data_IF_601711911854
#
_entry.id   IF_601711911854
#
_cell.length_a   1.000
_cell.length_b   1.000
_cell.length_c   1.000
_cell.angle_alpha   90.00
_cell.angle_beta   90.00
_cell.angle_gamma   90.00
#
_symmetry.space_group_name_H-M   'P 1'
#
loop_
_entity.id
_entity.type
_entity.pdbx_description
1 polymer ?
#
# COMPACT_ATOMS: atom_id res chain seq x y z
N UNK A 1 -10.24 3.43 8.57
CA UNK A 1 -9.99 3.59 9.25
C UNK A 1 -8.33 2.86 8.57
N UNK A 2 -7.24 3.74 9.17
CA UNK A 2 -5.55 3.04 8.76
C UNK A 2 -5.67 1.93 10.00
N UNK A 3 -5.46 0.54 9.44
CA UNK A 3 -4.69 -0.46 9.85
C UNK A 3 -3.39 -0.85 9.49
N UNK A 4 -2.29 -0.79 8.55
CA UNK A 4 -1.12 -0.99 9.01
C UNK A 4 -0.66 -0.31 7.83
N UNK A 5 0.39 0.09 7.70
CA UNK A 5 1.54 1.09 6.77
C UNK A 5 2.91 -0.14 6.38
N UNK A 6 3.08 0.20 5.17
CA UNK A 6 4.17 -0.68 4.58
C UNK A 6 4.92 0.20 3.87
N UNK A 7 6.30 0.13 3.82
CA UNK A 7 7.47 0.40 3.12
C UNK A 7 8.56 0.04 2.42
N UNK A 8 8.71 0.75 1.27
CA UNK A 8 9.97 0.07 0.66
C UNK A 8 11.18 0.38 1.62
N UNK A 9 12.67 -0.87 1.16
CA UNK A 9 14.07 -0.34 1.34
C UNK A 9 14.19 0.35 1.16
N UNK A 10 14.01 0.72 -0.60
CA UNK A 10 14.56 1.90 -1.23
C UNK A 10 14.29 2.77 -1.04
N UNK A 11 15.37 3.80 -1.21
CA UNK A 11 15.20 5.23 -0.92
C UNK A 11 15.91 5.73 -1.71
N UNK A 12 15.47 7.45 -2.11
CA UNK A 12 15.99 8.56 -3.33
C UNK A 12 17.52 8.92 -2.21
N UNK A 13 17.98 9.76 -2.83
CA UNK A 13 19.40 10.35 -2.12
C UNK A 13 19.14 11.47 -1.27
N UNK A 14 18.09 11.57 -0.82
CA UNK A 14 17.33 12.12 0.32
C UNK A 14 16.69 11.38 1.48
N UNK A 15 16.73 10.44 1.35
CA UNK A 15 16.71 9.00 2.21
C UNK A 15 15.03 9.02 2.00
N UNK A 16 14.02 9.52 1.43
CA UNK A 16 12.67 9.64 0.82
C UNK A 16 12.88 8.25 0.40
N UNK A 17 11.71 7.61 1.14
CA UNK A 17 11.27 5.97 0.67
C UNK A 17 10.33 6.09 -0.79
N UNK A 18 10.71 5.01 -1.30
CA UNK A 18 10.40 5.73 -2.90
C UNK A 18 9.14 4.82 -2.75
N UNK A 19 8.44 3.79 -2.00
CA UNK A 19 7.14 3.70 -2.14
C UNK A 19 6.77 3.45 -1.01
N UNK A 20 5.58 4.01 -0.92
CA UNK A 20 4.65 3.48 0.58
C UNK A 20 3.07 2.82 0.41
N UNK A 21 2.35 1.83 0.85
CA UNK A 21 1.25 1.68 0.75
C UNK A 21 0.47 1.94 2.58
N UNK A 22 -0.67 2.07 2.44
CA UNK A 22 -1.38 2.14 3.79
C UNK A 22 -2.86 0.72 3.62
N UNK A 23 -2.48 -0.29 4.38
CA UNK A 23 -3.70 -1.06 4.54
C UNK A 23 -4.88 -0.01 5.50
N UNK A 24 -6.26 0.02 4.51
CA UNK A 24 -7.35 0.63 5.25
C UNK A 24 -8.85 -0.44 4.99
N UNK A 25 -9.79 -0.30 6.35
CA UNK A 25 -10.36 -0.68 5.90
C UNK A 25 -11.65 0.81 6.36
N UNK A 26 -13.16 0.52 5.40
CA UNK A 26 -14.00 1.67 5.47
C UNK A 26 -15.52 -0.01 5.47
N UNK A 27 -16.57 1.12 5.35
CA UNK A 27 -17.95 -0.07 5.56
C UNK A 27 -18.09 -0.83 4.82
N UNK A 28 -17.28 -0.69 3.35
CA UNK A 28 -17.62 -1.65 2.06
C UNK A 28 -16.36 -2.68 2.33
N UNK A 29 -15.27 -2.71 3.20
CA UNK A 29 -14.45 -3.41 3.24
C UNK A 29 -12.85 -2.86 3.35
N UNK A 30 -12.22 -3.88 3.05
CA UNK A 30 -10.53 -3.31 2.91
C UNK A 30 -10.09 -2.47 1.46
N UNK A 31 -9.59 -1.62 1.64
CA UNK A 31 -8.53 -1.15 0.43
C UNK A 31 -7.39 -1.28 0.83
N UNK A 32 -5.86 -0.81 -0.60
CA UNK A 32 -5.19 -0.11 -0.23
C UNK A 32 -4.85 1.15 -0.60
N UNK A 33 -4.37 2.41 -0.61
CA UNK A 33 -3.63 3.30 -0.70
C UNK A 33 -2.41 3.46 -0.79
N UNK A 34 -2.04 3.67 -2.78
CA UNK A 34 -0.58 3.18 -2.60
C UNK A 34 0.35 4.45 -2.94
N UNK A 35 1.87 4.92 -2.77
CA UNK A 35 2.09 5.81 -2.96
C UNK A 35 3.79 5.48 -3.21
N UNK A 36 3.75 6.60 -4.21
CA UNK A 36 5.71 6.98 -4.60
C UNK A 36 5.93 8.28 -4.61
N UNK A 37 7.04 8.63 -3.88
CA UNK A 37 7.60 9.86 -3.45
C UNK A 37 6.92 10.88 -2.71
N UNK A 38 5.66 9.94 -1.78
CA UNK A 38 5.12 10.75 -0.97
C UNK A 38 3.40 11.31 -1.54
N UNK A 39 3.61 10.74 -2.84
CA UNK A 39 2.44 11.55 -3.87
C UNK A 39 1.59 10.21 -3.73
N UNK A 40 -0.18 10.16 -3.26
CA UNK A 40 -0.51 8.96 -3.77
C UNK A 40 -1.04 8.51 -5.18
N UNK A 41 -0.44 7.23 -5.53
CA UNK A 41 -0.24 6.96 -7.08
C UNK A 41 -1.57 6.21 -7.46
N UNK A 42 -2.29 5.27 -6.45
CA UNK A 42 -2.75 4.31 -6.64
C UNK A 42 -3.72 3.96 -5.20
N UNK A 43 -5.39 3.56 -5.57
CA UNK A 43 -5.90 3.39 -4.20
C UNK A 43 -6.89 2.03 -4.77
N UNK A 44 -6.66 0.86 -4.86
CA UNK A 44 -6.95 -0.51 -4.74
C UNK A 44 -8.23 -0.61 -3.81
N UNK A 45 -9.64 -1.16 -4.52
CA UNK A 45 -10.47 -1.58 -3.59
C UNK A 45 -10.43 -3.13 -2.90
N UNK A 46 -10.57 -3.83 -2.31
CA UNK A 46 -10.17 -5.31 -1.65
C UNK A 46 -11.09 -5.54 -0.95
N UNK A 47 -12.77 -4.77 -1.64
CA UNK A 47 -14.10 -4.97 -0.45
C UNK A 47 -14.25 -6.62 -0.35
N UNK A 48 -13.80 -7.24 -1.37
CA UNK A 48 -14.28 -9.01 -1.51
C UNK A 48 -13.04 -9.38 -0.71
N UNK A 49 -12.13 -8.57 -0.12
CA UNK A 49 -10.89 -9.65 0.39
C UNK A 49 -11.08 -9.71 1.53
N UNK A 50 -10.10 -10.95 2.47
CA UNK A 50 -9.55 -10.78 3.30
C UNK A 50 -9.02 -9.44 3.76
N UNK A 51 -8.52 -9.35 5.21
CA UNK A 51 -7.46 -8.37 5.37
C UNK A 51 -6.03 -8.66 5.21
N UNK A 52 -5.95 -9.81 5.39
CA UNK A 52 -4.25 -10.40 5.33
C UNK A 52 -4.12 -10.39 3.80
N UNK A 53 -5.05 -10.35 2.71
CA UNK A 53 -5.16 -9.99 1.27
C UNK A 53 -4.45 -8.97 1.07
N UNK A 54 -5.42 -8.05 1.54
CA UNK A 54 -4.78 -6.36 1.74
C UNK A 54 -3.77 -6.02 2.04
N UNK A 55 -3.12 -6.53 3.01
CA UNK A 55 -1.81 -6.43 3.58
C UNK A 55 -0.96 -7.48 2.48
N UNK A 56 -0.85 -8.98 1.93
CA UNK A 56 -0.01 -9.45 1.04
C UNK A 56 -0.01 -8.20 0.09
N UNK A 57 -1.02 -7.31 -0.69
CA UNK A 57 -1.48 -6.37 -1.72
C UNK A 57 -0.48 -5.54 -1.56
N UNK A 58 -0.76 -4.94 -0.22
CA UNK A 58 -0.03 -3.69 0.22
C UNK A 58 1.95 -4.07 0.69
N UNK A 59 2.03 -5.30 0.76
CA UNK A 59 3.46 -5.56 0.66
C UNK A 59 4.03 -5.56 -0.64
N UNK A 60 3.32 -6.49 -1.52
CA UNK A 60 4.00 -6.75 -2.93
C UNK A 60 3.74 -5.39 -3.57
N UNK A 61 3.14 -4.70 -2.87
CA UNK A 61 3.11 -3.30 -3.78
C UNK A 61 4.52 -2.26 -3.69
N UNK A 62 4.97 -2.60 -1.92
CA UNK A 62 5.79 -1.92 -2.14
C UNK A 62 7.58 -2.57 -2.20
N UNK A 63 7.57 -3.93 -2.10
CA UNK A 63 8.42 -5.11 -2.86
C UNK A 63 8.44 -4.21 -4.38
N UNK A 64 7.96 -3.94 -4.85
CA UNK A 64 7.36 -3.83 -6.74
C UNK A 64 7.33 -4.81 -6.98
N UNK A 65 6.63 -6.17 -7.01
CA UNK A 65 6.18 -7.11 -7.34
C UNK A 65 4.85 -6.88 -8.00
N UNK A 66 3.94 -6.29 -7.80
CA UNK A 66 2.91 -5.89 -8.15
C UNK A 66 3.07 -4.38 -8.83
N UNK A 67 2.65 -4.43 -10.06
CA UNK A 67 2.36 -3.09 -10.81
C UNK A 67 1.04 -3.21 -11.29
N UNK A 68 0.21 -2.61 -10.18
CA UNK A 68 -1.29 -2.46 -10.44
C UNK A 68 -1.87 -1.38 -11.08
#
# INVERSE_FOLDING_TARGET
>A
MLLSEYFSDETDSSGNRLRTAEVKKNINGYYIDCYENGYKVLSSKLYEHSESYAEDAAENWVLGILNL
#
